data_IF_925127713678
#
_entry.id   IF_925127713678
#
_cell.length_a   1.000
_cell.length_b   1.000
_cell.length_c   1.000
_cell.angle_alpha   90.00
_cell.angle_beta   90.00
_cell.angle_gamma   90.00
#
_symmetry.space_group_name_H-M   'P 1'
#
loop_
_entity.id
_entity.type
_entity.pdbx_description
1 polymer ?
#
# COMPACT_ATOMS: atom_id res chain seq x y z
N UNK A 1 10.00 -6.13 -5.39
CA UNK A 1 9.16 -5.54 -4.49
C UNK A 1 9.44 -3.50 -4.02
N UNK A 2 7.89 -3.06 -3.99
CA UNK A 2 7.89 -2.09 -3.30
C UNK A 2 8.18 -1.90 -2.04
N UNK A 3 8.03 -0.80 -1.21
CA UNK A 3 8.43 -0.17 -0.30
C UNK A 3 6.83 -0.82 0.31
N UNK A 4 5.92 -0.39 -0.39
CA UNK A 4 4.48 -0.71 -0.03
C UNK A 4 4.15 -2.23 0.32
N UNK A 5 4.93 -3.06 -0.79
CA UNK A 5 4.48 -4.28 -1.08
C UNK A 5 5.52 -4.95 0.26
N UNK A 6 6.86 -4.33 0.62
CA UNK A 6 7.04 -5.14 2.10
C UNK A 6 6.72 -4.66 2.98
N UNK A 7 5.91 -3.35 3.06
CA UNK A 7 4.85 -3.20 4.44
C UNK A 7 4.01 -3.73 4.84
N UNK A 8 3.50 -3.96 3.53
CA UNK A 8 2.30 -5.32 3.60
C UNK A 8 2.34 -6.53 4.20
N UNK A 9 3.67 -6.99 3.45
CA UNK A 9 4.11 -8.27 3.87
C UNK A 9 4.70 -8.79 5.13
N UNK A 10 5.15 -7.68 5.49
CA UNK A 10 5.73 -7.76 7.41
C UNK A 10 4.64 -7.51 8.66
N UNK A 11 3.34 -7.05 7.75
CA UNK A 11 2.39 -7.16 8.66
C UNK A 11 1.15 -8.29 7.95
N UNK A 12 1.96 -9.41 7.16
CA UNK A 12 0.85 -10.55 6.84
C UNK A 12 -0.90 -9.89 6.63
N UNK A 13 -0.20 -8.99 5.65
CA UNK A 13 -1.89 -7.99 5.52
C UNK A 13 -2.66 -8.63 3.82
N UNK A 14 -3.65 -9.39 4.00
CA UNK A 14 -4.60 -9.98 2.96
C UNK A 14 -4.77 -8.62 1.87
N UNK A 15 -3.85 -8.83 0.74
CA UNK A 15 -3.71 -7.99 -0.10
C UNK A 15 -5.42 -8.12 -0.80
N UNK A 16 -6.11 -9.17 -1.14
CA UNK A 16 -7.25 -9.36 -1.26
C UNK A 16 -8.43 -8.59 -1.10
N UNK A 17 -7.78 -8.84 0.62
CA UNK A 17 -9.42 -8.27 1.35
C UNK A 17 -9.48 -6.34 1.50
N UNK A 18 -7.87 -6.27 1.59
CA UNK A 18 -7.60 -4.92 1.38
C UNK A 18 -8.26 -4.08 0.47
N UNK A 19 -8.13 -4.78 -1.12
CA UNK A 19 -8.51 -4.71 -2.54
C UNK A 19 -9.83 -3.82 -2.76
N UNK A 20 -10.57 -5.03 -1.32
CA UNK A 20 -12.54 -5.12 -1.96
C UNK A 20 -12.27 -3.57 -1.26
N UNK A 21 -11.68 -3.36 0.24
CA UNK A 21 -12.35 -2.48 1.50
C UNK A 21 -12.27 -1.37 0.70
N UNK A 22 -11.11 -0.82 -0.10
CA UNK A 22 -10.79 0.17 -0.45
C UNK A 22 -11.10 0.66 -2.14
N UNK A 23 -12.17 -0.49 -2.20
CA UNK A 23 -13.05 -0.34 -3.65
C UNK A 23 -12.07 -0.37 -4.98
N UNK A 24 -10.79 -1.17 -4.99
CA UNK A 24 -10.19 -0.98 -5.82
C UNK A 24 -9.85 -3.07 -6.39
N UNK A 25 -9.64 -3.27 -8.40
CA UNK A 25 -9.18 -4.49 -7.91
C UNK A 25 -8.62 -4.73 -7.62
N UNK A 26 -8.38 -6.45 -7.06
CA UNK A 26 -6.85 -7.30 -6.79
C UNK A 26 -5.61 -6.70 -7.49
N UNK A 27 -5.64 -6.69 -8.88
CA UNK A 27 -4.90 -6.37 -9.53
C UNK A 27 -4.09 -5.56 -9.38
N UNK A 28 -4.81 -4.12 -9.46
CA UNK A 28 -3.87 -2.90 -8.74
C UNK A 28 -3.17 -3.24 -7.41
N UNK A 29 -3.93 -3.15 -6.35
CA UNK A 29 -3.02 -3.92 -5.30
C UNK A 29 -1.62 -4.74 -5.87
N UNK A 30 -1.77 -5.77 -6.51
CA UNK A 30 -0.55 -6.52 -7.19
C UNK A 30 0.63 -5.52 -7.53
N UNK A 31 -0.05 -4.73 -8.96
CA UNK A 31 0.52 -3.87 -9.33
C UNK A 31 1.33 -2.93 -8.31
N UNK A 32 0.98 -2.33 -7.27
CA UNK A 32 1.42 -1.46 -6.56
C UNK A 32 2.62 -2.17 -5.59
N UNK A 33 2.82 -3.29 -4.98
CA UNK A 33 3.33 -3.75 -4.80
C UNK A 33 4.51 -4.43 -5.16
N UNK A 34 4.40 -4.76 -6.69
CA UNK A 34 5.48 -5.45 -7.06
C UNK A 34 6.02 -4.20 -7.95
N UNK A 35 5.60 -3.54 -9.03
CA UNK A 35 5.89 -2.83 -9.79
C UNK A 35 6.24 -1.57 -9.36
N UNK A 36 7.70 -1.70 -9.50
CA UNK A 36 8.40 -0.12 -9.01
C UNK A 36 8.19 1.00 -9.88
N UNK A 37 7.74 1.06 -11.48
CA UNK A 37 7.27 2.24 -11.81
C UNK A 37 5.77 2.36 -11.84
N UNK A 38 5.18 1.62 -10.56
CA UNK A 38 3.29 2.14 -10.66
C UNK A 38 3.47 3.04 -9.87
N UNK A 39 2.94 4.32 -9.66
CA UNK A 39 2.80 5.31 -8.92
C UNK A 39 1.59 5.36 -8.17
N UNK A 40 2.22 4.56 -6.34
CA UNK A 40 1.37 5.27 -5.20
C UNK A 40 0.27 6.35 -5.36
N UNK A 41 -0.61 6.58 -5.12
CA UNK A 41 -1.43 7.68 -5.38
C UNK A 41 -1.73 8.25 -3.77
N UNK A 42 -1.98 9.21 -3.31
CA UNK A 42 -1.43 9.75 -1.82
C UNK A 42 -3.34 9.22 -1.12
N UNK A 43 -4.30 9.20 -2.10
CA UNK A 43 -5.78 8.71 -2.11
C UNK A 43 -5.88 6.97 -1.59
N UNK A 44 -4.97 6.26 -2.40
CA UNK A 44 -4.82 4.85 -2.52
C UNK A 44 -4.00 4.74 -1.42
N UNK A 45 -2.75 5.12 -0.80
CA UNK A 45 -1.99 5.12 0.20
C UNK A 45 -3.21 5.35 1.66
N UNK A 46 -3.94 6.40 1.52
CA UNK A 46 -4.66 6.83 2.71
C UNK A 46 -5.69 5.66 2.72
N UNK A 47 -6.53 5.24 1.67
CA UNK A 47 -7.40 4.08 1.85
C UNK A 47 -7.10 2.81 2.76
N UNK A 48 -5.78 2.73 1.47
CA UNK A 48 -4.54 1.59 2.46
C UNK A 48 -4.65 1.37 3.63
N UNK A 49 -4.51 2.94 4.31
CA UNK A 49 -3.89 2.60 5.74
C UNK A 49 -5.05 2.60 6.50
N UNK A 50 -6.23 3.24 6.01
CA UNK A 50 -7.52 3.28 6.60
C UNK A 50 -8.05 1.70 6.64
N UNK A 51 -7.94 1.04 5.84
CA UNK A 51 -7.65 -0.77 5.65
C UNK A 51 -7.82 -1.65 6.59
N UNK A 52 -6.29 -1.44 6.78
CA UNK A 52 -5.25 -1.88 7.72
C UNK A 52 -5.44 -1.90 8.88
N UNK A 53 -6.03 -0.24 9.67
CA UNK A 53 -5.80 0.51 10.57
C UNK A 53 -4.49 0.73 11.19
N UNK A 54 -3.63 1.08 10.44
CA UNK A 54 -2.58 2.23 10.15
C UNK A 54 -2.83 3.38 10.17
N UNK A 55 -1.63 4.68 11.14
CA UNK A 55 -1.66 5.74 10.49
C UNK A 55 -1.62 5.83 9.11
N UNK A 56 -1.57 7.01 8.17
CA UNK A 56 -1.83 7.01 7.02
C UNK A 56 -0.30 8.02 6.98
N UNK A 57 0.29 8.79 7.35
CA UNK A 57 1.13 9.69 8.00
C UNK A 57 2.30 8.48 8.03
N UNK A 58 2.39 8.00 8.94
CA UNK A 58 3.46 6.38 9.26
C UNK A 58 3.62 5.17 8.52
N UNK A 59 2.95 5.47 7.61
CA UNK A 59 2.30 4.48 6.34
C UNK A 59 3.33 5.92 5.13
N UNK A 60 3.54 6.45 5.07
CA UNK A 60 3.67 7.79 4.27
C UNK A 60 5.46 7.49 4.18
N UNK A 61 5.48 8.20 5.65
CA UNK A 61 7.12 8.41 6.13
C UNK A 61 7.97 6.76 5.32
N UNK A 62 7.31 5.49 5.83
CA UNK A 62 7.62 4.20 5.47
C UNK A 62 7.91 3.96 3.77
N UNK A 63 6.89 4.41 3.35
CA UNK A 63 7.31 4.41 1.40
C UNK A 63 7.99 5.34 1.24
N UNK A 64 8.02 6.18 1.73
CA UNK A 64 9.31 7.32 1.43
C UNK A 64 10.73 7.69 1.87
N UNK A 65 10.98 6.87 2.97
CA UNK A 65 12.25 6.74 3.84
C UNK A 65 12.91 6.89 2.63
N UNK A 66 12.97 6.36 1.01
CA UNK A 66 14.32 6.36 0.79
C UNK A 66 14.21 8.07 0.06
N UNK A 67 13.39 8.48 0.21
CA UNK A 67 13.71 10.39 -0.27
C UNK A 67 14.50 11.20 0.44
N UNK A 68 15.19 11.70 0.04
CA UNK A 68 16.52 12.60 0.67
C UNK A 68 15.84 14.40 0.50
#
# INVERSE_FOLDING_TARGET
>A
MTRLGEYLENRSINKSDVARKIGVMPQRLTELTKNQGAHLRANELYLIAKAIGADPCEMLDYVCQDLK
#
